data_IF_905770048507
#
_entry.id   IF_905770048507
#
_cell.length_a   1.000
_cell.length_b   1.000
_cell.length_c   1.000
_cell.angle_alpha   90.00
_cell.angle_beta   90.00
_cell.angle_gamma   90.00
#
_symmetry.space_group_name_H-M   'P 1'
#
loop_
_entity.id
_entity.type
_entity.pdbx_description
1 polymer ?
#
# COMPACT_ATOMS: atom_id res chain seq x y z
N UNK A 1 -6.04 7.41 20.75
CA UNK A 1 -5.37 7.66 19.79
C UNK A 1 -3.63 7.79 20.81
N UNK A 2 -2.44 6.63 20.16
CA UNK A 2 -1.28 6.64 20.74
C UNK A 2 -0.17 7.23 20.17
N UNK A 3 1.24 7.19 20.95
CA UNK A 3 2.40 7.43 20.23
C UNK A 3 2.73 6.02 19.65
N UNK A 4 3.22 6.09 18.42
CA UNK A 4 3.60 4.24 18.18
C UNK A 4 5.22 4.78 18.48
N UNK A 5 5.80 6.12 17.77
CA UNK A 5 7.00 6.04 17.87
C UNK A 5 7.16 7.76 17.50
N UNK A 6 8.44 8.33 17.65
CA UNK A 6 9.29 9.35 16.74
C UNK A 6 10.78 9.18 16.42
N UNK A 7 10.74 9.67 15.31
CA UNK A 7 12.43 9.24 14.91
C UNK A 7 12.51 10.83 14.08
N UNK A 8 13.92 10.66 13.86
CA UNK A 8 14.39 12.19 13.17
C UNK A 8 14.66 11.62 11.65
N UNK A 9 14.37 12.03 10.60
CA UNK A 9 14.67 12.14 9.24
C UNK A 9 15.29 12.91 8.58
N UNK A 10 16.27 13.10 7.97
CA UNK A 10 16.91 14.54 7.76
C UNK A 10 16.67 15.24 8.48
N UNK A 11 16.18 16.70 7.70
CA UNK A 11 15.70 18.10 8.39
C UNK A 11 14.57 18.19 9.27
N UNK A 12 13.90 16.87 9.39
CA UNK A 12 12.09 17.42 10.00
C UNK A 12 12.60 15.57 10.96
N UNK A 13 11.76 15.86 12.27
CA UNK A 13 10.71 15.14 13.06
C UNK A 13 9.22 14.39 12.64
N UNK A 14 9.53 13.04 12.86
CA UNK A 14 8.20 12.33 12.42
C UNK A 14 7.42 11.42 13.53
N UNK A 15 6.61 11.69 14.16
CA UNK A 15 5.48 11.44 15.15
C UNK A 15 4.40 9.94 14.36
N UNK A 16 4.37 8.93 14.72
CA UNK A 16 3.56 7.80 14.49
C UNK A 16 2.52 7.99 15.08
N UNK A 17 1.38 7.88 15.34
CA UNK A 17 0.19 7.47 15.84
C UNK A 17 -0.56 5.82 15.77
N UNK A 18 -1.08 5.54 16.85
CA UNK A 18 -1.84 4.11 17.00
C UNK A 18 -2.67 3.98 15.71
N UNK A 19 -3.25 4.85 14.79
CA UNK A 19 -4.55 4.50 14.25
C UNK A 19 -3.57 4.67 12.90
N UNK A 20 -2.43 5.41 12.28
CA UNK A 20 -1.80 5.24 11.19
C UNK A 20 -1.49 6.76 10.71
N UNK A 21 -1.78 7.40 11.50
CA UNK A 21 -1.64 8.75 11.12
C UNK A 21 -0.15 9.36 11.70
N UNK A 22 0.47 9.89 10.66
CA UNK A 22 1.82 10.08 10.52
C UNK A 22 1.88 11.81 10.37
N UNK A 23 2.96 12.41 11.32
CA UNK A 23 3.21 14.09 11.38
C UNK A 23 4.18 14.42 11.09
N UNK A 24 4.67 14.95 10.62
CA UNK A 24 6.07 15.80 9.82
C UNK A 24 5.74 17.19 10.45
N UNK A 25 7.06 17.53 10.70
CA UNK A 25 7.57 18.71 11.81
C UNK A 25 9.01 19.09 11.51
N UNK A 26 9.21 20.03 10.69
CA UNK A 26 10.18 21.04 10.19
C UNK A 26 10.39 22.34 10.52
N UNK A 27 11.57 23.16 10.88
CA UNK A 27 11.93 24.55 11.02
C UNK A 27 11.75 25.35 9.16
N UNK A 28 12.00 24.17 7.84
CA UNK A 28 12.21 24.33 6.78
C UNK A 28 11.13 24.28 6.05
N UNK A 29 11.39 25.09 4.56
CA UNK A 29 10.39 25.27 3.80
C UNK A 29 9.95 24.09 3.29
N UNK A 30 10.93 22.96 3.01
CA UNK A 30 10.83 21.45 2.37
C UNK A 30 11.06 20.49 3.69
N UNK A 31 10.56 19.33 3.73
CA UNK A 31 11.02 18.24 3.94
C UNK A 31 12.37 16.82 3.25
N UNK A 32 13.28 17.09 3.81
CA UNK A 32 14.09 16.36 2.86
C UNK A 32 14.88 15.34 3.86
N UNK A 33 14.51 14.33 3.41
CA UNK A 33 14.74 12.41 3.62
C UNK A 33 16.16 12.43 4.03
N UNK A 34 16.95 12.05 5.23
CA UNK A 34 17.61 10.97 4.82
C UNK A 34 17.38 9.58 4.17
N UNK A 35 16.13 9.24 4.57
CA UNK A 35 16.07 7.44 4.65
C UNK A 35 14.82 7.43 4.21
N UNK A 36 13.79 6.30 3.25
CA UNK A 36 12.61 6.75 3.04
C UNK A 36 12.01 6.21 3.98
N UNK A 37 10.89 7.00 4.49
CA UNK A 37 9.33 6.89 5.15
C UNK A 37 8.58 5.33 5.29
N UNK A 38 8.79 5.03 4.17
CA UNK A 38 8.14 3.52 3.73
C UNK A 38 8.01 2.99 2.67
N UNK A 39 8.13 1.66 3.28
CA UNK A 39 8.46 0.92 1.71
C UNK A 39 6.95 -0.15 1.20
N UNK A 40 6.85 -0.16 -0.69
CA UNK A 40 6.25 -1.15 -0.74
C UNK A 40 7.17 -2.40 -0.62
N UNK A 41 7.03 -3.74 -0.22
CA UNK A 41 8.05 -4.53 -0.43
C UNK A 41 6.62 -5.89 -1.08
N UNK A 42 6.92 -6.68 -2.07
CA UNK A 42 6.80 -7.46 -2.70
C UNK A 42 7.47 -9.06 -2.28
N UNK A 43 6.42 -9.61 -1.29
CA UNK A 43 7.03 -10.78 -0.39
C UNK A 43 6.98 -12.55 -1.68
N UNK A 44 6.08 -12.15 -2.33
CA UNK A 44 5.71 -13.69 -3.36
C UNK A 44 5.13 -13.42 -4.63
N UNK A 45 5.06 -13.98 -5.50
CA UNK A 45 4.29 -14.43 -6.37
C UNK A 45 3.18 -15.47 -6.94
N UNK A 46 3.34 -16.34 -5.44
CA UNK A 46 2.30 -17.49 -5.57
C UNK A 46 0.79 -16.27 -4.53
N UNK A 47 -0.12 -17.16 -5.57
CA UNK A 47 -1.25 -16.83 -5.27
C UNK A 47 -2.53 -17.74 -6.02
N UNK A 48 -3.33 -18.33 -5.43
CA UNK A 48 -4.42 -19.08 -5.84
C UNK A 48 -5.30 -18.34 -6.79
N UNK A 49 -5.48 -16.98 -6.18
CA UNK A 49 -6.90 -16.26 -6.94
C UNK A 49 -7.26 -16.43 -8.02
N UNK A 50 -6.12 -15.89 -9.29
CA UNK A 50 -6.21 -15.88 -10.07
C UNK A 50 -7.01 -14.79 -10.77
N UNK A 51 -7.27 -13.48 -9.87
CA UNK A 51 -7.96 -12.08 -10.16
C UNK A 51 -7.33 -11.87 -11.55
N UNK A 52 -9.09 -11.80 -12.11
CA UNK A 52 -8.31 -11.58 -13.76
C UNK A 52 -7.15 -9.63 -13.73
N UNK A 53 -8.00 -8.81 -12.95
CA UNK A 53 -7.29 -7.59 -13.21
C UNK A 53 -6.17 -7.53 -12.62
N UNK A 54 -5.63 -8.50 -11.88
CA UNK A 54 -4.11 -9.02 -10.93
C UNK A 54 -2.93 -7.63 -12.07
N UNK A 55 -2.22 -6.86 -11.46
CA UNK A 55 -1.00 -6.42 -11.89
C UNK A 55 0.19 -6.92 -11.78
N UNK A 56 0.05 -7.45 -10.46
CA UNK A 56 1.55 -8.75 -10.56
C UNK A 56 1.55 -9.98 -11.18
N UNK A 57 0.39 -10.30 -11.89
CA UNK A 57 0.35 -11.64 -12.50
C UNK A 57 0.62 -13.10 -11.63
N UNK A 58 0.16 -12.95 -10.49
CA UNK A 58 1.02 -13.83 -9.46
C UNK A 58 -0.18 -14.85 -9.70
N UNK A 59 0.52 -16.54 -9.57
CA UNK A 59 0.16 -17.68 -9.83
C UNK A 59 0.17 -18.54 -8.87
N UNK A 60 -0.14 -19.95 -9.01
CA UNK A 60 0.04 -20.82 -7.85
C UNK A 60 1.16 -21.10 -7.89
N UNK A 61 1.73 -21.03 -9.36
CA UNK A 61 3.42 -21.90 -9.53
C UNK A 61 4.28 -20.65 -9.40
N UNK A 62 3.58 -19.08 -8.92
CA UNK A 62 5.00 -18.26 -7.94
C UNK A 62 5.52 -18.89 -7.35
N UNK A 63 6.71 -17.91 -7.21
CA UNK A 63 7.99 -18.08 -6.48
C UNK A 63 7.74 -17.39 -4.97
N UNK A 64 8.56 -17.58 -3.71
CA UNK A 64 8.37 -16.58 -2.51
C UNK A 64 9.70 -16.02 -2.67
N UNK A 65 9.60 -14.72 -2.62
CA UNK A 65 11.17 -14.54 -2.22
C UNK A 65 12.00 -14.69 -0.99
N UNK A 66 13.02 -14.51 -0.68
CA UNK A 66 14.36 -14.78 0.68
C UNK A 66 14.25 -14.06 0.98
N UNK A 67 12.73 -13.77 2.30
CA UNK A 67 12.66 -12.44 3.44
C UNK A 67 13.50 -12.93 4.97
N UNK A 68 14.00 -13.79 5.28
CA UNK A 68 14.93 -13.98 6.23
C UNK A 68 16.45 -13.49 6.14
N UNK A 69 17.11 -13.83 4.52
CA UNK A 69 18.53 -13.57 4.49
C UNK A 69 18.79 -12.75 3.88
N UNK A 70 18.02 -11.74 3.10
CA UNK A 70 18.25 -10.52 2.77
C UNK A 70 18.83 -9.39 4.07
N UNK A 71 19.77 -8.75 3.40
CA UNK A 71 20.58 -7.87 4.28
C UNK A 71 20.66 -6.50 4.68
N UNK A 72 19.30 -6.09 3.48
CA UNK A 72 18.89 -5.06 3.49
C UNK A 72 17.86 -4.95 4.92
N UNK A 73 17.31 -5.88 4.70
CA UNK A 73 16.08 -5.94 6.16
C UNK A 73 17.26 -5.60 7.73
N UNK A 74 18.07 -5.74 7.79
CA UNK A 74 19.03 -5.66 8.90
C UNK A 74 19.62 -3.60 9.12
N UNK A 75 19.18 -3.05 7.73
CA UNK A 75 19.58 -1.29 7.56
C UNK A 75 18.41 -0.67 7.91
N UNK A 76 16.75 -1.50 7.97
CA UNK A 76 15.77 -0.55 8.28
C UNK A 76 16.11 0.09 9.56
N UNK A 77 15.41 1.24 9.35
CA UNK A 77 15.30 2.54 10.83
C UNK A 77 13.93 2.08 11.47
N UNK A 78 14.05 1.98 12.82
CA UNK A 78 13.19 2.14 13.60
C UNK A 78 11.76 3.14 13.27
N UNK A 79 10.88 2.31 13.50
CA UNK A 79 9.52 2.86 13.46
C UNK A 79 9.21 3.02 11.40
N UNK A 80 9.93 2.90 10.97
CA UNK A 80 9.90 3.00 9.57
C UNK A 80 8.85 1.90 8.97
N UNK A 81 7.67 2.35 7.87
CA UNK A 81 6.85 1.75 7.41
C UNK A 81 7.09 0.74 6.78
N UNK A 82 6.74 -0.79 6.35
CA UNK A 82 6.46 -1.40 5.54
C UNK A 82 5.27 -2.15 5.25
N UNK A 83 4.73 -2.27 3.99
CA UNK A 83 3.95 -2.79 3.27
C UNK A 83 3.91 -4.04 2.75
N UNK A 84 3.37 -5.14 2.84
CA UNK A 84 3.54 -6.17 2.41
C UNK A 84 2.33 -6.35 1.45
N UNK A 85 3.11 -7.03 0.04
CA UNK A 85 2.05 -7.38 -1.11
C UNK A 85 2.54 -8.28 -1.61
N UNK A 86 2.27 -8.43 -3.01
CA UNK A 86 2.28 -8.92 -4.39
C UNK A 86 1.15 -10.54 -4.53
N UNK A 87 1.66 -11.50 -4.39
CA UNK A 87 0.39 -12.30 -4.35
C UNK A 87 -0.09 -12.75 -3.12
N UNK A 88 -0.15 -14.36 -2.70
CA UNK A 88 -0.76 -14.31 -1.21
C UNK A 88 0.28 -13.96 -0.24
N UNK A 89 0.30 -13.41 -0.20
CA UNK A 89 1.50 -12.95 1.41
C UNK A 89 1.21 -13.84 3.02
N UNK A 90 -0.13 -14.62 3.10
CA UNK A 90 -0.27 -15.56 3.78
C UNK A 90 0.36 -16.41 3.80
N UNK A 91 0.70 -16.97 2.73
CA UNK A 91 1.17 -18.42 1.61
C UNK A 91 2.32 -18.57 2.07
N UNK A 92 3.38 -17.23 2.32
CA UNK A 92 4.87 -17.28 2.93
C UNK A 92 5.19 -18.21 3.72
N UNK A 93 6.04 -19.19 3.64
CA UNK A 93 6.17 -20.34 5.00
C UNK A 93 6.75 -19.24 5.95
N UNK A 94 7.70 -18.02 5.79
CA UNK A 94 8.76 -17.78 6.40
C UNK A 94 7.83 -16.28 6.89
N UNK A 95 6.36 -15.98 6.79
CA UNK A 95 6.05 -14.72 7.16
C UNK A 95 6.17 -14.63 8.41
N UNK A 96 5.50 -15.03 9.47
CA UNK A 96 5.76 -15.10 11.25
C UNK A 96 7.13 -14.89 11.42
N UNK A 97 8.37 -15.91 11.55
CA UNK A 97 9.53 -15.23 11.66
C UNK A 97 9.41 -14.41 11.65
N UNK A 98 9.12 -13.71 10.06
CA UNK A 98 9.79 -12.71 9.46
C UNK A 98 9.17 -11.24 10.23
N UNK A 99 8.15 -11.52 10.53
CA UNK A 99 7.23 -10.57 11.05
C UNK A 99 7.95 -10.38 12.39
N UNK A 100 8.13 -11.32 13.06
CA UNK A 100 8.70 -11.36 14.96
C UNK A 100 9.72 -10.39 14.62
N UNK A 101 10.95 -10.88 13.45
CA UNK A 101 12.39 -10.00 13.73
C UNK A 101 11.80 -8.58 13.47
N UNK A 102 11.08 -8.14 12.21
CA UNK A 102 10.76 -6.54 12.20
C UNK A 102 10.54 -5.98 13.71
N UNK A 103 9.11 -6.76 14.13
CA UNK A 103 8.70 -6.18 15.75
C UNK A 103 9.65 -5.86 16.62
N UNK A 104 10.95 -6.98 16.71
CA UNK A 104 12.02 -6.73 17.46
C UNK A 104 12.67 -5.72 17.23
N UNK A 105 12.81 -4.95 15.92
CA UNK A 105 13.28 -4.02 15.75
C UNK A 105 12.38 -2.82 15.06
N UNK A 106 11.45 -2.60 15.85
CA UNK A 106 10.48 -1.66 16.05
C UNK A 106 10.13 -1.47 14.37
N UNK A 107 9.76 -1.95 13.80
CA UNK A 107 9.42 -1.77 12.13
C UNK A 107 7.86 -1.84 12.12
N UNK A 108 7.51 -0.75 11.78
CA UNK A 108 5.93 -1.06 11.55
C UNK A 108 5.33 -1.91 10.58
N UNK A 109 5.15 -3.28 10.76
CA UNK A 109 5.04 -3.94 9.65
C UNK A 109 3.19 -3.87 8.90
N UNK A 110 2.72 -3.77 7.81
CA UNK A 110 1.54 -3.97 7.37
C UNK A 110 1.52 -4.84 6.45
N UNK A 111 0.37 -5.40 6.15
CA UNK A 111 -0.34 -6.50 4.90
C UNK A 111 -1.49 -6.10 4.31
N UNK A 112 -0.92 -6.36 2.79
CA UNK A 112 -2.46 -6.74 2.11
C UNK A 112 -3.07 -7.71 1.54
N UNK A 113 -4.28 -8.24 2.30
CA UNK A 113 -4.71 -9.73 1.38
C UNK A 113 -6.08 -9.08 0.83
N UNK A 114 -6.26 -10.14 -0.04
CA UNK A 114 -7.43 -10.17 -0.75
C UNK A 114 -8.85 -10.31 0.48
N UNK A 115 -9.88 -10.21 -0.15
CA UNK A 115 -10.97 -10.48 0.70
C UNK A 115 -11.59 -11.95 0.89
N UNK A 116 -11.08 -12.77 -0.19
CA UNK A 116 -11.20 -14.55 -0.38
C UNK A 116 -9.77 -15.17 0.66
N UNK A 117 -8.41 -14.26 1.10
CA UNK A 117 -7.67 -15.18 1.24
C UNK A 117 -8.20 -14.33 3.28
N UNK A 118 -8.72 -13.11 3.46
CA UNK A 118 -9.47 -12.63 4.40
C UNK A 118 -10.09 -13.55 5.45
N UNK A 119 -10.84 -14.09 4.28
CA UNK A 119 -12.01 -15.08 4.69
C UNK A 119 -11.49 -16.54 5.62
N UNK A 120 -10.46 -16.81 4.42
CA UNK A 120 -9.51 -18.50 4.11
C UNK A 120 -8.23 -18.23 5.68
N UNK A 121 -8.22 -17.59 6.04
CA UNK A 121 -6.99 -17.16 6.91
C UNK A 121 -6.95 -16.04 8.13
N UNK A 122 -8.71 -15.97 8.27
CA UNK A 122 -8.75 -15.46 9.67
C UNK A 122 -8.45 -15.32 11.10
N UNK A 123 -7.78 -16.80 11.38
CA UNK A 123 -7.60 -16.83 12.72
C UNK A 123 -6.14 -16.11 12.48
N UNK A 124 -5.21 -16.50 11.34
CA UNK A 124 -4.33 -16.09 11.54
C UNK A 124 -3.79 -15.10 11.14
N UNK A 125 -4.95 -14.02 10.48
CA UNK A 125 -4.74 -12.78 10.57
C UNK A 125 -4.52 -11.89 11.74
N UNK A 126 -5.65 -12.70 12.32
CA UNK A 126 -6.23 -12.13 13.62
C UNK A 126 -4.84 -12.55 14.69
N UNK A 127 -4.53 -13.37 14.77
CA UNK A 127 -3.60 -13.72 15.33
C UNK A 127 -2.31 -12.69 15.50
N UNK A 128 -1.85 -12.12 13.77
CA UNK A 128 -0.75 -11.09 13.63
C UNK A 128 -1.20 -9.40 13.91
N UNK A 129 -2.44 -9.53 14.21
CA UNK A 129 -3.02 -8.21 14.60
C UNK A 129 -2.69 -8.76 16.32
N UNK A 130 -3.09 -9.56 16.71
CA UNK A 130 -3.63 -9.60 18.54
C UNK A 130 -1.84 -9.46 18.82
N UNK A 131 -0.82 -10.31 18.49
CA UNK A 131 0.48 -10.48 18.51
C UNK A 131 1.01 -8.92 18.30
N UNK A 132 0.39 -8.08 17.76
CA UNK A 132 0.93 -6.55 16.68
C UNK A 132 2.35 -7.09 16.04
N UNK A 133 2.20 -7.88 15.33
CA UNK A 133 3.10 -8.69 14.45
C UNK A 133 3.19 -7.76 12.73
N UNK A 134 1.41 -7.42 12.59
CA UNK A 134 1.02 -5.97 11.83
C UNK A 134 0.36 -5.15 12.14
N UNK A 135 0.47 -3.94 12.16
CA UNK A 135 -0.30 -2.57 12.55
C UNK A 135 -1.51 -2.23 11.40
N UNK A 136 -0.93 -2.31 10.10
CA UNK A 136 -1.88 -2.08 8.99
C UNK A 136 -2.44 -3.29 8.83
N UNK A 137 -3.88 -3.28 8.07
CA UNK A 137 -4.48 -4.74 6.92
C UNK A 137 -5.22 -3.85 5.78
N UNK A 138 -4.61 -4.16 5.13
CA UNK A 138 -5.15 -3.74 3.78
C UNK A 138 -5.98 -5.11 3.21
N UNK A 139 -6.65 -4.70 2.63
CA UNK A 139 -8.31 -5.58 2.58
C UNK A 139 -8.94 -5.27 0.90
N UNK A 140 -8.06 -6.12 -0.83
CA UNK A 140 -8.70 -5.90 -1.70
C UNK A 140 -10.25 -6.38 -1.23
N UNK A 141 -10.67 -5.50 -1.74
CA UNK A 141 -12.44 -5.74 -2.65
C UNK A 141 -12.84 -6.92 -3.29
N UNK A 142 -13.43 -7.43 -3.53
CA UNK A 142 -13.62 -8.38 -4.97
C UNK A 142 -15.44 -8.49 -5.39
N UNK A 143 -15.73 -8.52 -4.54
CA UNK A 143 -17.16 -8.70 -4.22
C UNK A 143 -17.93 -7.69 -2.76
N UNK A 144 -18.65 -6.42 -3.05
CA UNK A 144 -19.05 -6.03 -1.56
C UNK A 144 -20.21 -6.99 -1.23
N UNK A 145 -20.66 -7.35 0.49
CA UNK A 145 -21.36 -7.85 1.02
C UNK A 145 -21.03 -7.56 2.15
N UNK A 146 -22.91 -7.32 2.98
CA UNK A 146 -22.88 -7.03 4.02
C UNK A 146 -22.15 -8.02 5.02
N UNK A 147 -21.41 -8.99 5.28
CA UNK A 147 -20.50 -9.96 5.80
C UNK A 147 -19.23 -9.42 5.21
N UNK A 148 -18.84 -8.82 4.48
CA UNK A 148 -17.65 -8.33 4.31
C UNK A 148 -17.19 -6.77 4.96
N UNK A 149 -18.48 -5.88 5.15
CA UNK A 149 -18.23 -5.31 5.69
C UNK A 149 -18.48 -5.20 7.59
N UNK A 150 -18.90 -6.38 7.76
CA UNK A 150 -19.21 -7.34 8.94
C UNK A 150 -17.87 -7.34 9.49
N UNK A 151 -16.86 -8.25 8.56
CA UNK A 151 -16.20 -8.56 9.01
C UNK A 151 -14.59 -7.85 8.77
N UNK A 152 -14.87 -6.70 7.99
CA UNK A 152 -13.55 -6.08 7.69
C UNK A 152 -13.79 -5.05 9.09
N UNK A 153 -14.83 -4.60 9.95
CA UNK A 153 -14.88 -3.48 10.82
C UNK A 153 -14.52 -4.77 12.37
N UNK A 154 -14.46 -5.79 12.11
CA UNK A 154 -13.72 -6.15 13.04
C UNK A 154 -12.07 -6.18 13.39
N UNK A 155 -11.50 -5.35 12.89
CA UNK A 155 -9.73 -5.46 12.05
C UNK A 155 -9.82 -3.31 12.71
N UNK A 156 -9.65 -3.07 13.80
CA UNK A 156 -9.41 -1.22 14.12
C UNK A 156 -8.84 -0.52 12.52
N UNK A 157 -7.68 -1.41 12.34
CA UNK A 157 -6.71 -0.89 11.49
C UNK A 157 -6.62 -1.15 9.78
N UNK A 158 -7.94 -1.76 9.63
CA UNK A 158 -8.44 -2.59 8.16
C UNK A 158 -8.61 -1.06 7.14
N UNK A 159 -8.47 -1.55 5.79
CA UNK A 159 -8.15 -0.05 5.23
C UNK A 159 -8.75 -1.14 3.69
N UNK A 160 -10.07 -0.85 2.98
CA UNK A 160 -10.61 -1.20 2.29
C UNK A 160 -9.81 -0.93 1.25
N UNK A 161 -9.33 -1.80 0.01
CA UNK A 161 -8.59 -1.15 -1.18
C UNK A 161 -8.99 -1.47 -2.16
N UNK A 162 -9.73 -0.23 -2.57
CA UNK A 162 -10.77 -0.31 -4.33
C UNK A 162 -9.75 0.13 -5.16
N UNK A 163 -9.56 -0.18 -7.01
CA UNK A 163 -9.38 -0.19 -7.63
C UNK A 163 -10.38 0.65 -8.48
N UNK A 164 -9.63 1.75 -9.01
CA UNK A 164 -10.40 3.01 -10.03
C UNK A 164 -10.46 2.51 -11.43
N UNK A 165 -11.70 2.24 -12.09
CA UNK A 165 -12.45 1.64 -12.66
C UNK A 165 -12.78 0.16 -13.03
N UNK A 166 -12.55 -0.57 -11.54
CA UNK A 166 -12.93 -1.62 -11.49
C UNK A 166 -13.96 -1.69 -10.38
N UNK A 167 -13.81 -0.92 -8.91
CA UNK A 167 -14.92 -0.76 -8.10
C UNK A 167 -16.45 -0.27 -8.51
N UNK A 168 -17.15 -0.69 -8.18
CA UNK A 168 -18.67 -0.18 -8.73
C UNK A 168 -19.31 0.79 -8.11
N UNK A 169 -20.18 1.67 -8.63
CA UNK A 169 -20.48 3.19 -7.88
C UNK A 169 -21.41 2.51 -6.93
N UNK A 170 -22.50 1.50 -6.94
CA UNK A 170 -23.23 0.92 -6.07
C UNK A 170 -22.28 0.48 -5.00
N UNK A 171 -21.27 -0.10 -4.88
CA UNK A 171 -20.54 -0.20 -4.08
C UNK A 171 -19.89 0.52 -3.17
N UNK A 172 -19.62 1.44 -3.76
CA UNK A 172 -19.13 3.35 -2.99
C UNK A 172 -19.97 3.94 -1.98
N UNK A 173 -21.39 3.55 -2.66
CA UNK A 173 -22.83 4.02 -2.31
C UNK A 173 -22.80 3.02 -0.84
N UNK A 174 -22.80 1.99 -1.13
CA UNK A 174 -23.52 1.10 -0.37
C UNK A 174 -21.86 0.92 1.09
N UNK A 175 -20.91 1.12 0.64
CA UNK A 175 -19.64 1.56 1.51
C UNK A 175 -19.84 2.25 2.73
N UNK A 176 -20.47 3.56 2.28
CA UNK A 176 -20.81 4.83 2.53
C UNK A 176 -21.25 4.81 3.86
N UNK A 177 -21.03 5.91 5.18
CA UNK A 177 -21.72 6.05 6.46
C UNK A 177 -21.24 4.91 7.05
N UNK A 178 -20.86 3.46 6.84
CA UNK A 178 -20.34 2.28 7.70
C UNK A 178 -19.28 2.87 8.75
N UNK A 179 -18.40 3.77 8.57
CA UNK A 179 -17.25 4.83 8.94
C UNK A 179 -16.13 3.83 8.85
N UNK A 180 -16.34 3.37 8.04
CA UNK A 180 -15.01 2.44 6.75
C UNK A 180 -13.87 3.30 6.44
N UNK A 181 -12.32 2.63 5.84
CA UNK A 181 -10.98 3.44 6.07
C UNK A 181 -11.00 2.82 4.54
N UNK A 182 -10.90 3.38 3.48
CA UNK A 182 -10.73 3.54 2.02
C UNK A 182 -9.80 3.83 1.18
N UNK A 183 -8.79 3.08 0.79
CA UNK A 183 -7.75 3.41 -0.19
C UNK A 183 -7.99 2.86 -1.62
N UNK A 184 -8.14 4.31 -2.35
CA UNK A 184 -8.46 4.08 -3.75
C UNK A 184 -6.98 3.76 -4.53
N UNK A 185 -6.74 2.80 -4.77
CA UNK A 185 -5.55 2.28 -5.59
C UNK A 185 -6.01 2.86 -7.98
N UNK A 186 -5.15 3.47 -8.24
CA UNK A 186 -4.88 3.42 -9.92
C UNK A 186 -5.22 2.20 -10.38
N UNK A 187 -5.88 2.11 -11.76
CA UNK A 187 -5.64 1.26 -12.58
C UNK A 187 -4.56 0.92 -12.98
N UNK A 188 -3.61 -0.11 -12.64
CA UNK A 188 -2.59 -0.49 -13.14
C UNK A 188 -3.00 -1.43 -14.86
N UNK A 189 -1.96 -0.76 -16.32
CA UNK A 189 -2.65 -1.19 -16.88
C UNK A 189 -1.07 -2.28 -17.17
N UNK A 190 -1.32 -3.41 -16.47
CA UNK A 190 0.33 -4.19 -16.38
C UNK A 190 -0.12 -6.07 -16.39
N UNK A 191 0.50 -6.54 -16.72
CA UNK A 191 0.17 -8.34 -16.96
C UNK A 191 -1.40 -8.50 -17.07
N UNK A 192 -1.95 -9.04 -16.36
CA UNK A 192 -3.52 -9.31 -16.77
C UNK A 192 -4.35 -8.01 -16.67
N UNK A 193 -3.90 -7.00 -15.66
CA UNK A 193 -4.30 -6.07 -15.86
C UNK A 193 -4.99 -5.22 -17.17
N UNK A 194 -3.46 -5.43 -18.09
CA UNK A 194 -3.55 -4.75 -19.87
C UNK A 194 -4.70 -5.79 -20.83
N UNK A 195 -4.89 -7.00 -20.10
CA UNK A 195 -5.86 -7.95 -21.15
C UNK A 195 -7.11 -7.48 -20.74
N UNK A 196 -7.43 -7.29 -19.11
CA UNK A 196 -8.68 -7.30 -18.40
C UNK A 196 -9.44 -5.80 -18.95
N UNK A 197 -8.80 -4.90 -19.15
CA UNK A 197 -9.14 -3.19 -19.84
C UNK A 197 -9.25 -3.25 -20.86
N UNK A 198 -8.53 -4.18 -22.41
CA UNK A 198 -9.02 -4.46 -23.60
C UNK A 198 -10.36 -5.32 -23.75
N UNK A 199 -10.62 -6.18 -22.97
CA UNK A 199 -12.21 -6.79 -22.86
C UNK A 199 -12.79 -6.28 -22.65
N UNK A 200 -12.67 -5.12 -21.12
CA UNK A 200 -14.03 -4.65 -20.53
C UNK A 200 -13.82 -2.77 -20.53
N UNK A 201 -13.20 -2.57 -21.54
CA UNK A 201 -12.42 -1.14 -21.73
C UNK A 201 -14.07 -0.14 -21.27
N UNK A 202 -15.32 -0.13 -22.03
CA UNK A 202 -16.28 0.77 -21.84
C UNK A 202 -16.84 0.70 -20.04
N UNK A 203 -16.60 -0.59 -19.44
CA UNK A 203 -17.16 -0.43 -18.48
C UNK A 203 -16.14 0.34 -17.49
N UNK A 204 -14.79 -0.02 -17.69
CA UNK A 204 -13.88 0.38 -16.79
C UNK A 204 -13.44 1.44 -16.90
N UNK A 205 -14.01 2.38 -18.00
CA UNK A 205 -13.59 3.92 -18.12
C UNK A 205 -15.13 4.67 -17.67
N UNK A 206 -16.34 4.04 -17.89
CA UNK A 206 -17.30 4.30 -16.99
C UNK A 206 -17.16 4.31 -15.77
N UNK A 207 -16.67 3.51 -15.11
CA UNK A 207 -16.62 3.53 -13.62
C UNK A 207 -15.25 4.25 -13.20
N UNK A 208 -14.57 4.86 -14.06
CA UNK A 208 -13.42 5.97 -13.57
C UNK A 208 -14.04 7.23 -14.07
N UNK A 209 -14.90 7.35 -15.15
CA UNK A 209 -15.65 8.77 -14.91
C UNK A 209 -16.79 8.87 -14.06
N UNK A 210 -17.32 7.92 -13.51
CA UNK A 210 -17.97 8.16 -12.23
C UNK A 210 -17.32 7.85 -11.15
N UNK A 211 -16.01 7.52 -10.75
CA UNK A 211 -15.53 7.89 -9.64
C UNK A 211 -15.02 9.27 -9.69
N UNK A 212 -14.18 9.78 -10.88
CA UNK A 212 -13.77 11.07 -11.15
C UNK A 212 -14.87 11.88 -10.68
N UNK A 213 -16.09 11.89 -11.30
CA UNK A 213 -17.31 12.75 -10.49
C UNK A 213 -18.07 13.13 -9.29
N UNK A 214 -18.00 11.48 -8.75
CA UNK A 214 -19.25 11.72 -7.54
C UNK A 214 -18.53 11.27 -5.96
N UNK A 215 -16.86 10.77 -6.85
CA UNK A 215 -16.27 10.37 -4.98
C UNK A 215 -16.32 11.79 -4.12
N UNK A 216 -16.36 12.85 -4.21
CA UNK A 216 -16.72 14.01 -3.21
C UNK A 216 -17.68 13.83 -2.69
N UNK A 217 -18.22 13.78 -3.22
CA UNK A 217 -20.23 13.29 -2.71
C UNK A 217 -20.00 12.20 -1.19
N UNK A 218 -18.90 11.60 -1.58
CA UNK A 218 -19.05 10.39 -0.49
C UNK A 218 -18.11 10.51 0.51
N UNK A 219 -16.91 11.11 0.31
CA UNK A 219 -15.74 11.25 1.06
C UNK A 219 -16.11 11.80 2.52
N UNK A 220 -16.82 12.38 2.74
CA UNK A 220 -17.00 12.57 4.31
C UNK A 220 -17.54 11.64 4.87
N UNK A 221 -18.77 10.54 4.05
CA UNK A 221 -19.12 8.99 4.93
C UNK A 221 -18.25 8.20 5.20
N UNK A 222 -16.57 8.64 4.79
CA UNK A 222 -16.29 7.33 5.42
C UNK A 222 -15.11 7.92 6.22
N UNK A 223 -14.52 6.76 7.13
CA UNK A 223 -13.64 7.39 8.48
C UNK A 223 -12.39 8.51 7.62
N UNK A 224 -11.88 7.28 6.83
CA UNK A 224 -10.59 7.88 6.25
C UNK A 224 -10.80 7.55 4.53
N UNK A 225 -10.62 8.22 3.43
CA UNK A 225 -10.17 8.03 2.10
C UNK A 225 -9.01 8.39 2.14
N UNK A 226 -7.85 7.70 1.59
CA UNK A 226 -6.61 7.97 0.66
C UNK A 226 -6.70 7.38 -0.58
N UNK A 227 -5.51 7.34 -1.23
CA UNK A 227 -5.14 7.74 -2.62
C UNK A 227 -3.97 6.92 -2.61
N UNK A 228 -3.85 6.30 -3.56
CA UNK A 228 -2.18 5.96 -3.93
C UNK A 228 -1.80 6.77 -5.14
N UNK A 229 -0.35 7.34 -5.54
CA UNK A 229 0.06 8.31 -6.54
C UNK A 229 -0.53 8.03 -7.76
N UNK A 230 -1.14 7.01 -8.14
CA UNK A 230 -1.64 6.33 -9.47
C UNK A 230 -3.07 7.08 -9.81
N UNK A 231 -3.96 6.63 -8.55
CA UNK A 231 -5.47 6.95 -8.55
C UNK A 231 -5.38 8.71 -8.07
N UNK A 232 -4.52 9.38 -7.45
CA UNK A 232 -4.56 11.15 -7.12
C UNK A 232 -4.19 11.37 -8.26
N UNK A 233 -3.43 11.14 -9.63
CA UNK A 233 -3.15 11.28 -11.09
C UNK A 233 -4.35 11.04 -11.95
N UNK A 234 -5.08 9.90 -11.96
CA UNK A 234 -6.21 9.50 -12.55
C UNK A 234 -7.49 9.99 -12.10
N UNK A 235 -7.77 10.64 -11.24
CA UNK A 235 -8.53 11.08 -10.47
C UNK A 235 -8.78 13.06 -10.09
N UNK A 236 -7.68 13.45 -11.13
CA UNK A 236 -7.13 14.72 -10.83
C UNK A 236 -7.57 14.98 -9.57
N UNK A 237 -7.21 14.73 -8.01
CA UNK A 237 -7.74 14.80 -6.55
C UNK A 237 -6.99 16.22 -6.33
N UNK A 238 -5.87 16.39 -6.58
CA UNK A 238 -5.50 17.92 -6.48
C UNK A 238 -6.35 19.19 -6.92
N UNK A 239 -6.97 18.71 -7.71
CA UNK A 239 -8.28 20.32 -8.11
C UNK A 239 -9.33 20.13 -7.58
N UNK A 240 -9.40 19.19 -6.20
CA UNK A 240 -10.91 19.24 -5.27
C UNK A 240 -10.17 19.75 -3.89
N UNK A 241 -8.75 19.66 -3.79
CA UNK A 241 -8.03 20.38 -2.76
C UNK A 241 -8.14 21.85 -3.06
N UNK A 242 -8.08 22.52 -1.64
CA UNK A 242 -7.49 24.04 -1.59
C UNK A 242 -6.21 23.72 -1.20
N UNK A 243 -4.84 24.73 -1.78
CA UNK A 243 -3.34 24.80 -1.91
C UNK A 243 -3.13 24.40 -0.75
N UNK A 244 -4.01 25.09 0.86
CA UNK A 244 -3.15 24.55 2.16
C UNK A 244 -3.57 23.23 2.48
N UNK A 245 -4.71 22.90 1.93
CA UNK A 245 -5.77 21.03 2.05
C UNK A 245 -4.28 20.25 1.29
N UNK A 246 -4.02 20.75 0.02
CA UNK A 246 -2.58 19.38 -0.61
C UNK A 246 -1.60 19.42 -0.15
N UNK A 247 -0.82 20.54 0.44
CA UNK A 247 -0.05 20.77 1.04
C UNK A 247 0.12 20.24 2.52
N UNK A 248 -0.72 20.28 3.29
CA UNK A 248 -1.10 19.56 4.14
C UNK A 248 -1.35 17.79 4.29
N UNK A 249 -1.97 17.33 3.53
CA UNK A 249 -2.09 16.03 2.87
C UNK A 249 -1.60 15.35 2.14
N UNK A 250 -0.94 15.80 1.26
CA UNK A 250 0.16 15.28 0.27
C UNK A 250 1.26 14.23 0.69
N UNK A 251 1.53 13.34 0.63
CA UNK A 251 2.55 12.95 1.25
C UNK A 251 3.86 12.69 -0.15
N UNK A 252 4.00 12.99 -0.88
CA UNK A 252 4.60 13.24 -1.78
C UNK A 252 4.75 12.61 -2.71
N UNK A 253 5.13 12.76 -4.14
CA UNK A 253 5.43 12.05 -5.35
C UNK A 253 6.74 10.64 -4.94
N UNK A 254 6.16 9.55 -5.50
CA UNK A 254 6.93 8.53 -5.92
C UNK A 254 8.73 8.41 -6.26
N UNK A 255 9.22 8.39 -5.14
CA UNK A 255 10.64 8.24 -4.40
C UNK A 255 11.09 9.62 -4.05
N UNK A 256 10.15 10.09 -3.21
CA UNK A 256 10.58 11.20 -2.71
C UNK A 256 10.69 10.90 -1.04
N UNK A 257 9.68 10.04 -0.80
CA UNK A 257 9.30 9.38 1.20
C UNK A 257 9.48 8.00 1.14
N UNK A 258 9.08 7.33 -0.68
CA UNK A 258 8.68 5.83 -0.58
C UNK A 258 9.60 5.16 -1.43
N UNK A 259 9.43 3.70 -1.10
CA UNK A 259 9.87 3.21 -2.86
C UNK A 259 9.39 1.84 -2.97
N UNK A 260 9.36 0.63 -3.94
CA UNK A 260 9.14 -0.54 -4.28
C UNK A 260 10.31 -1.45 -4.14
N UNK A 261 10.46 -2.41 -3.57
CA UNK A 261 10.94 -4.10 -3.47
C UNK A 261 10.49 -5.02 -3.85
N UNK A 262 10.75 -5.96 -4.90
CA UNK A 262 10.40 -6.67 -5.21
C UNK A 262 11.44 -7.78 -4.81
N UNK A 263 11.10 -8.39 -3.68
CA UNK A 263 12.16 -9.81 -3.47
C UNK A 263 11.88 -10.83 -3.72
N UNK A 264 10.78 -11.11 -4.66
CA UNK A 264 10.90 -12.02 -5.79
C UNK A 264 12.01 -12.48 -7.08
N UNK A 265 12.08 -11.00 -7.67
CA UNK A 265 13.08 -10.60 -8.48
C UNK A 265 14.13 -10.49 -8.51
N UNK A 266 14.23 -9.87 -7.04
CA UNK A 266 15.42 -9.14 -5.98
C UNK A 266 16.01 -7.66 -6.90
N UNK A 267 14.96 -7.02 -7.10
CA UNK A 267 15.16 -5.64 -8.06
C UNK A 267 13.98 -4.51 -7.09
N UNK A 268 14.64 -3.59 -6.93
CA UNK A 268 13.92 -2.30 -6.47
C UNK A 268 13.86 -0.91 -7.50
N UNK A 269 12.33 -0.40 -7.32
CA UNK A 269 12.35 0.77 -8.04
C UNK A 269 11.83 2.12 -7.45
N UNK A 270 11.33 2.92 -8.55
CA UNK A 270 10.77 3.78 -7.34
C UNK A 270 8.86 4.08 -7.04
N UNK A 271 8.45 2.48 -8.35
CA UNK A 271 7.10 2.39 -7.83
C UNK A 271 7.24 0.81 -7.90
N UNK A 272 6.03 0.24 -7.84
CA UNK A 272 5.37 -0.89 -8.42
C UNK A 272 5.18 -0.88 -9.86
N UNK A 273 4.75 -0.08 -10.50
CA UNK A 273 4.15 0.35 -12.36
C UNK A 273 5.90 0.58 -12.43
N UNK A 274 6.75 0.50 -12.22
CA UNK A 274 8.28 1.34 -12.75
C UNK A 274 8.53 0.23 -14.02
N UNK A 275 8.49 0.47 -15.41
CA UNK A 275 9.50 -0.56 -16.17
C UNK A 275 10.47 -0.95 -16.02
N UNK A 276 10.78 -2.18 -16.73
CA UNK A 276 11.77 -3.05 -16.15
C UNK A 276 12.95 -2.87 -16.76
N UNK A 277 13.35 -1.55 -17.31
CA UNK A 277 14.53 -1.20 -17.89
C UNK A 277 15.20 0.34 -16.65
N UNK A 278 13.48 0.32 -16.00
CA UNK A 278 14.05 1.34 -14.44
C UNK A 278 14.27 0.92 -13.67
N UNK A 279 14.54 -0.61 -13.23
CA UNK A 279 14.45 -1.53 -11.90
C UNK A 279 15.92 -1.66 -11.79
N UNK A 280 16.21 -1.37 -10.90
CA UNK A 280 17.55 -1.73 -10.17
C UNK A 280 17.58 -3.11 -9.58
N UNK A 281 18.74 -4.11 -9.56
CA UNK A 281 19.17 -5.29 -8.55
C UNK A 281 19.06 -4.58 -7.48
N UNK A 282 19.01 -5.74 -6.50
CA UNK A 282 18.78 -5.49 -5.07
C UNK A 282 19.69 -5.05 -4.25
N UNK A 283 19.99 -4.15 -3.54
CA UNK A 283 21.32 -4.01 -2.57
C UNK A 283 21.47 -4.36 -1.17
N UNK A 284 22.87 -4.23 -0.67
CA UNK A 284 22.27 -4.84 0.66
C UNK A 284 22.06 -4.06 1.63
N UNK A 285 21.53 -2.27 1.12
CA UNK A 285 21.29 -1.23 2.01
C UNK A 285 20.34 -0.96 1.77
N UNK A 286 19.25 -0.57 2.43
CA UNK A 286 17.45 0.75 2.51
C UNK A 286 18.41 2.21 1.69
N UNK A 287 19.05 2.83 2.34
CA UNK A 287 19.42 3.91 2.18
C UNK A 287 19.96 4.53 0.85
N UNK A 288 21.20 3.01 0.64
CA UNK A 288 21.67 3.41 -0.73
C UNK A 288 20.44 2.62 -2.19
N UNK A 289 19.26 2.23 -1.69
CA UNK A 289 18.20 1.89 -2.64
C UNK A 289 17.92 2.88 -3.11
N UNK A 290 17.44 3.79 -1.42
CA UNK A 290 16.42 4.95 -1.17
C UNK A 290 17.79 6.21 -2.59
N UNK A 291 19.04 6.63 -1.84
CA UNK A 291 19.34 7.49 -2.89
C UNK A 291 19.80 7.12 -4.04
N UNK A 292 19.79 5.98 -4.58
CA UNK A 292 19.72 5.33 -6.04
C UNK A 292 18.34 6.25 -6.63
N UNK A 293 17.89 6.08 -6.17
CA UNK A 293 16.17 6.28 -6.63
C UNK A 293 16.02 7.66 -6.93
N UNK A 294 16.67 8.57 -5.79
CA UNK A 294 16.44 9.62 -5.86
C UNK A 294 17.24 10.75 -7.02
N UNK A 295 18.91 10.32 -7.03
CA UNK A 295 19.56 10.77 -7.50
C UNK A 295 19.57 10.91 -9.16
N UNK A 296 18.26 10.29 -9.59
CA UNK A 296 17.59 10.04 -10.89
C UNK A 296 16.65 10.97 -11.29
N UNK A 297 16.14 11.52 -10.36
CA UNK A 297 15.23 12.50 -10.15
C UNK A 297 15.48 13.80 -10.77
N UNK A 298 16.96 14.36 -10.27
CA UNK A 298 17.35 15.31 -10.26
C UNK A 298 18.61 15.33 -11.68
N UNK A 299 18.36 14.17 -12.61
CA UNK A 299 19.10 14.27 -13.49
C UNK A 299 18.30 14.75 -14.62
#
# INVERSE_FOLDING_TARGET
>A
MKVLGRYKNGNYDVTLLSDGTKIRETEDDEFIPDFAESMDIKLTNHCSLGCPYCHEGSTPEGEHGDILNEKFIDTLHPYQEVAFGGGDVTSHPDLIPFLRRLKERHIIANITVNQYQLYNEKELIQRLVDEQLIYGLGVSLMVLTDEFIETVSQFPNAVIHVINGIVLPEEIEEMAGHNLKLLILGYKELRRGNSFLREHLEQVEKNKAWMKEHLWEYVSKFAVVSFDNLAIEQLDVKNYLSEEEWNEFFMGDDSEFTYYIDMVNRQFAKSSTAPFDERYPLMDSCDDMFEKIRKRKHE
#
